data_IF_615021588645
#
_entry.id   IF_615021588645
#
_cell.length_a   1.000
_cell.length_b   1.000
_cell.length_c   1.000
_cell.angle_alpha   90.00
_cell.angle_beta   90.00
_cell.angle_gamma   90.00
#
_symmetry.space_group_name_H-M   'P 1'
#
loop_
_entity.id
_entity.type
_entity.pdbx_description
1 polymer ?
#
# COMPACT_ATOMS: atom_id res chain seq x y z
N UNK A 1 6.62 -14.69 -12.40
CA UNK A 1 5.65 -14.28 -13.12
C UNK A 1 4.07 -15.04 -12.01
N UNK A 2 4.31 -16.07 -11.90
CA UNK A 2 2.49 -17.01 -11.27
C UNK A 2 2.88 -16.25 -10.05
N UNK A 3 3.47 -15.97 -8.59
CA UNK A 3 2.91 -15.80 -7.50
C UNK A 3 2.62 -14.23 -6.98
N UNK A 4 2.77 -13.11 -7.90
CA UNK A 4 2.42 -11.91 -7.89
C UNK A 4 0.59 -12.30 -8.39
N UNK A 5 0.51 -12.94 -8.99
CA UNK A 5 -0.65 -12.88 -9.70
C UNK A 5 -1.70 -13.52 -8.41
N UNK A 6 -0.96 -14.39 -7.78
CA UNK A 6 -1.84 -15.14 -6.84
C UNK A 6 -2.09 -14.39 -5.72
N UNK A 7 -1.25 -13.28 -5.26
CA UNK A 7 -1.64 -12.40 -4.26
C UNK A 7 -2.83 -11.73 -4.63
N UNK A 8 -2.55 -10.93 -5.42
CA UNK A 8 -3.61 -10.04 -5.87
C UNK A 8 -4.81 -10.97 -6.46
N UNK A 9 -5.16 -12.34 -6.90
CA UNK A 9 -6.25 -13.03 -7.06
C UNK A 9 -6.92 -13.29 -5.71
N UNK A 10 -5.96 -13.83 -4.62
CA UNK A 10 -7.00 -13.88 -3.43
C UNK A 10 -7.53 -12.58 -2.48
N UNK A 11 -6.92 -11.51 -3.05
CA UNK A 11 -7.23 -10.31 -2.50
C UNK A 11 -9.03 -9.78 -3.10
N UNK A 12 -8.88 -9.94 -4.24
CA UNK A 12 -10.01 -10.04 -4.94
C UNK A 12 -11.02 -10.97 -4.55
N UNK A 13 -10.55 -11.95 -4.34
CA UNK A 13 -11.54 -12.99 -3.50
C UNK A 13 -11.74 -12.75 -2.45
N UNK A 14 -11.49 -11.54 -1.44
CA UNK A 14 -11.52 -11.10 0.21
C UNK A 14 -10.66 -12.31 0.74
N UNK A 15 -10.04 -13.16 0.17
CA UNK A 15 -9.01 -14.41 1.40
C UNK A 15 -7.84 -13.67 1.63
N UNK A 16 -7.72 -12.39 2.85
CA UNK A 16 -6.60 -11.92 2.96
C UNK A 16 -5.54 -12.70 3.11
N UNK A 17 -5.77 -13.46 4.44
CA UNK A 17 -4.50 -13.68 4.95
C UNK A 17 -3.93 -15.09 3.72
N UNK A 18 -4.13 -15.52 2.80
CA UNK A 18 -4.06 -16.08 2.17
C UNK A 18 -3.16 -15.53 1.02
N UNK A 19 -3.82 -14.26 0.55
CA UNK A 19 -3.36 -13.25 0.07
C UNK A 19 -1.46 -12.83 0.67
N UNK A 20 -1.61 -12.96 2.27
CA UNK A 20 -0.50 -12.50 2.73
C UNK A 20 0.47 -13.07 2.29
N UNK A 21 -0.03 -14.74 2.56
CA UNK A 21 1.29 -15.55 2.38
C UNK A 21 1.56 -15.53 1.26
N UNK A 22 0.45 -15.87 -0.07
CA UNK A 22 1.60 -15.78 -1.42
C UNK A 22 2.19 -14.29 -1.41
N UNK A 23 1.87 -13.28 -1.10
CA UNK A 23 2.51 -12.19 -1.57
C UNK A 23 4.23 -11.82 -0.31
N UNK A 24 4.25 -12.79 0.98
CA UNK A 24 5.54 -13.12 1.52
C UNK A 24 6.18 -13.99 0.50
N UNK A 25 5.64 -15.33 -0.05
CA UNK A 25 6.52 -16.14 -1.00
C UNK A 25 6.63 -15.47 -2.21
N UNK A 26 6.20 -14.28 -2.62
CA UNK A 26 6.61 -13.12 -3.86
C UNK A 26 8.10 -12.66 -3.51
N UNK A 27 7.74 -12.23 -2.03
CA UNK A 27 8.78 -11.35 -2.21
C UNK A 27 10.11 -12.37 -1.54
N UNK A 28 9.82 -13.25 -1.03
CA UNK A 28 11.23 -14.35 -1.04
C UNK A 28 11.72 -14.91 -1.88
N UNK A 29 11.12 -14.74 -2.97
CA UNK A 29 11.56 -14.84 -4.59
C UNK A 29 12.37 -13.95 -5.18
N UNK A 30 11.50 -12.74 -4.86
CA UNK A 30 11.90 -11.39 -5.75
C UNK A 30 11.65 -10.54 -4.42
N UNK A 31 12.64 -10.33 -3.43
CA UNK A 31 12.74 -8.66 -2.25
C UNK A 31 12.30 -7.76 -2.75
N UNK A 32 12.53 -7.70 -4.24
CA UNK A 32 13.16 -5.62 -4.95
C UNK A 32 11.78 -6.06 -5.43
N UNK A 33 10.30 -6.67 -5.46
CA UNK A 33 9.33 -6.65 -6.11
C UNK A 33 8.57 -5.95 -5.96
N UNK A 34 8.30 -4.07 -6.13
CA UNK A 34 7.28 -3.44 -5.24
C UNK A 34 5.77 -3.78 -5.54
N UNK A 35 5.68 -4.25 -6.49
CA UNK A 35 3.73 -4.39 -6.26
C UNK A 35 3.70 -6.21 -5.41
N UNK A 36 4.45 -6.13 -4.89
CA UNK A 36 4.34 -7.62 -3.61
C UNK A 36 4.06 -7.06 -2.64
N UNK A 37 5.12 -6.09 -2.39
CA UNK A 37 5.36 -4.97 -1.25
C UNK A 37 3.76 -4.59 -0.97
N UNK A 38 3.38 -3.49 -2.02
CA UNK A 38 2.37 -2.54 -2.11
C UNK A 38 0.73 -4.39 -1.92
N UNK A 39 0.77 -4.73 -2.53
CA UNK A 39 -0.34 -5.87 -2.18
C UNK A 39 -0.19 -6.35 -1.08
N UNK A 40 1.00 -6.68 -0.28
CA UNK A 40 1.41 -7.02 1.16
C UNK A 40 0.78 -6.14 2.05
N UNK A 41 0.66 -5.06 1.50
CA UNK A 41 0.58 -4.27 2.41
C UNK A 41 -1.21 -3.48 2.04
N UNK A 42 -1.99 -3.92 1.24
CA UNK A 42 -3.64 -3.97 1.18
C UNK A 42 -3.58 -4.79 1.80
N UNK A 43 -3.59 -6.11 1.70
CA UNK A 43 -3.39 -7.62 2.71
C UNK A 43 -4.10 -6.86 3.89
N UNK A 44 -2.97 -6.45 4.35
CA UNK A 44 -3.22 -5.85 6.03
C UNK A 44 -4.12 -4.99 6.89
N UNK A 45 -4.19 -4.08 4.95
CA UNK A 45 -4.88 -2.88 5.79
C UNK A 45 -6.42 -3.78 5.64
N UNK A 46 -6.76 -4.37 4.66
CA UNK A 46 -7.74 -5.07 4.68
C UNK A 46 -8.26 -6.09 6.05
N UNK A 47 -7.21 -6.57 6.43
CA UNK A 47 -7.71 -7.08 7.86
C UNK A 47 -6.99 -6.06 9.21
N UNK A 48 -7.65 -5.13 9.16
CA UNK A 48 -6.96 -3.96 10.56
C UNK A 48 -5.60 -3.75 10.72
N UNK A 49 -4.63 -4.52 10.09
CA UNK A 49 -3.31 -4.88 10.81
C UNK A 49 -2.34 -3.50 10.32
N UNK A 50 -2.38 -2.29 10.28
CA UNK A 50 -2.18 -0.90 9.71
C UNK A 50 -0.59 -0.86 10.05
N UNK A 51 -0.11 -1.53 11.34
CA UNK A 51 1.41 -0.96 11.26
C UNK A 51 1.90 -2.01 10.35
N UNK A 52 1.54 -2.97 10.13
CA UNK A 52 1.84 -3.87 9.61
C UNK A 52 1.98 -3.25 7.81
N UNK A 53 0.49 -2.62 7.58
CA UNK A 53 0.83 -2.16 6.04
C UNK A 53 1.50 -1.26 5.98
N UNK A 54 1.59 0.01 7.13
CA UNK A 54 2.24 0.97 7.08
C UNK A 54 3.75 0.33 6.64
N UNK A 55 4.70 -0.35 6.85
CA UNK A 55 6.15 -1.53 6.97
C UNK A 55 5.86 -2.14 4.95
N UNK A 56 4.89 -2.70 5.11
CA UNK A 56 5.35 -3.52 3.51
C UNK A 56 4.66 -2.23 2.46
N UNK A 57 3.93 -1.08 2.57
CA UNK A 57 3.89 0.40 1.66
C UNK A 57 5.34 1.03 1.58
N UNK A 58 6.06 1.04 3.10
CA UNK A 58 7.22 1.88 2.61
C UNK A 58 8.21 0.55 2.08
N UNK A 59 8.28 -0.55 2.02
CA UNK A 59 8.83 -1.13 1.28
C UNK A 59 8.73 -0.82 -0.48
N UNK A 60 7.68 -0.91 -0.52
CA UNK A 60 7.04 -0.81 -2.03
C UNK A 60 8.01 0.43 -2.17
N UNK A 61 7.60 1.70 -1.67
CA UNK A 61 8.36 2.69 -1.79
C UNK A 61 9.62 3.01 -1.88
N UNK A 62 10.43 2.71 -0.74
CA UNK A 62 11.67 2.34 -0.97
C UNK A 62 12.20 1.32 -2.39
N UNK A 63 11.79 0.72 -2.72
CA UNK A 63 12.02 0.29 -4.59
C UNK A 63 11.47 0.75 -5.50
N UNK A 64 10.77 1.42 -5.35
CA UNK A 64 9.92 2.30 -6.22
C UNK A 64 9.05 3.74 -5.93
N UNK A 65 10.54 4.75 -5.35
CA UNK A 65 9.53 5.92 -5.01
C UNK A 65 8.63 6.54 -5.55
N UNK A 66 8.16 6.73 -6.89
CA UNK A 66 7.19 7.09 -7.85
C UNK A 66 6.18 6.73 -7.72
N UNK A 67 6.17 4.79 -6.63
CA UNK A 67 4.87 4.58 -6.97
C UNK A 67 3.78 5.00 -6.19
N UNK A 68 2.50 6.00 -6.89
CA UNK A 68 1.21 6.57 -6.24
C UNK A 68 0.35 5.91 -5.41
N UNK A 69 0.22 4.30 -6.01
CA UNK A 69 -0.57 3.47 -5.00
C UNK A 69 -0.28 3.07 -3.86
N UNK A 70 1.20 3.09 -3.87
CA UNK A 70 1.96 2.61 -2.57
C UNK A 70 1.69 4.10 -1.88
N UNK A 71 1.83 4.87 -1.87
CA UNK A 71 1.85 6.38 -1.39
C UNK A 71 0.48 6.78 -0.96
N UNK A 72 -0.48 6.44 -1.79
CA UNK A 72 -1.73 6.85 -1.84
C UNK A 72 -2.39 5.72 -0.22
N UNK A 73 -2.39 4.15 -0.67
CA UNK A 73 -2.82 3.48 0.33
C UNK A 73 -1.65 3.67 1.84
N UNK A 74 -0.59 4.42 2.05
CA UNK A 74 -0.18 4.60 3.14
C UNK A 74 -0.63 6.03 3.48
N UNK A 75 -1.10 7.07 3.06
CA UNK A 75 -1.73 8.22 3.39
C UNK A 75 -3.09 7.63 4.05
N UNK A 76 -3.71 7.17 3.04
CA UNK A 76 -4.86 6.15 4.27
C UNK A 76 -4.53 5.44 5.40
N UNK A 77 -3.74 5.01 5.40
CA UNK A 77 -3.36 3.78 6.43
C UNK A 77 -3.44 5.06 7.76
N UNK A 78 -2.79 6.25 7.22
CA UNK A 78 -2.35 6.85 8.54
C UNK A 78 -3.05 8.17 8.56
N UNK A 79 -4.55 8.48 7.85
CA UNK A 79 -5.22 8.47 8.19
C UNK A 79 -6.28 7.67 9.33
N UNK A 80 -6.45 6.53 8.84
CA UNK A 80 -7.31 5.62 9.61
C UNK A 80 -6.68 5.67 10.87
N UNK A 81 -5.23 5.80 11.13
CA UNK A 81 -4.72 5.52 12.75
C UNK A 81 -4.82 6.85 13.11
N UNK A 82 -5.20 8.09 12.74
CA UNK A 82 -5.19 9.24 12.93
C UNK A 82 -4.35 10.75 12.81
N UNK A 83 -3.37 10.20 12.02
CA UNK A 83 -2.42 10.61 12.02
C UNK A 83 -2.84 11.37 10.43
N UNK A 84 -3.45 12.53 10.86
CA UNK A 84 -3.22 13.20 9.13
C UNK A 84 -2.19 14.34 9.13
N UNK A 85 -1.27 14.17 10.01
CA UNK A 85 0.31 14.88 9.69
C UNK A 85 1.26 14.40 8.51
N UNK A 86 0.96 12.64 8.79
CA UNK A 86 1.66 11.85 8.19
C UNK A 86 0.91 11.80 6.50
N UNK A 87 -0.30 11.67 6.43
CA UNK A 87 -1.50 11.98 5.57
C UNK A 87 -1.08 13.24 4.87
N UNK A 88 -0.67 14.50 5.25
CA UNK A 88 -0.31 14.88 4.72
C UNK A 88 0.59 15.58 3.98
N UNK A 89 2.00 14.34 4.64
CA UNK A 89 3.37 14.19 4.16
C UNK A 89 3.20 13.14 2.49
N UNK A 90 2.13 12.73 2.53
CA UNK A 90 1.87 11.69 0.88
C UNK A 90 1.04 12.54 0.37
N UNK A 91 0.51 13.13 0.75
CA UNK A 91 -0.48 13.85 -0.45
C UNK A 91 0.56 15.21 -1.06
N UNK A 92 1.77 15.72 -0.41
CA UNK A 92 2.64 16.60 -0.81
C UNK A 92 3.46 16.01 -1.69
N UNK A 93 3.77 14.51 -1.40
CA UNK A 93 4.88 13.54 -2.44
C UNK A 93 3.69 13.44 -3.73
N UNK A 94 2.60 12.53 -3.69
CA UNK A 94 1.21 12.40 -4.63
C UNK A 94 1.05 13.73 -5.53
N UNK A 95 0.93 14.83 -5.07
CA UNK A 95 0.32 15.91 -5.83
C UNK A 95 1.66 16.43 -6.86
N UNK A 96 3.23 15.72 -6.75
CA UNK A 96 3.82 15.58 -8.13
C UNK A 96 3.96 14.54 -8.80
N UNK A 97 3.90 13.54 -8.73
CA UNK A 97 3.32 12.12 -8.95
C UNK A 97 2.18 11.45 -9.62
N UNK A 98 0.95 11.75 -8.96
CA UNK A 98 -0.15 11.75 -9.06
C UNK A 98 -1.22 12.50 -8.67
N UNK A 99 -1.89 13.01 -9.56
CA UNK A 99 -2.58 14.83 -9.16
C UNK A 99 -4.18 14.57 -8.42
N UNK A 100 -4.39 12.91 -9.44
CA UNK A 100 -6.24 12.94 -8.88
C UNK A 100 -5.32 11.98 -7.28
N UNK A 101 -4.90 11.27 -7.72
CA UNK A 101 -4.95 10.41 -6.19
C UNK A 101 -4.37 11.09 -4.80
N UNK A 102 -3.91 12.54 -5.14
CA UNK A 102 -3.10 13.91 -4.32
C UNK A 102 -4.33 14.53 -3.81
N UNK A 103 -5.44 14.41 -5.09
CA UNK A 103 -7.11 15.39 -5.00
C UNK A 103 -7.89 14.48 -3.64
N UNK A 104 -7.89 13.08 -4.04
CA UNK A 104 -8.86 12.27 -3.66
C UNK A 104 -7.89 12.48 -2.23
N UNK A 105 -6.68 11.91 -1.81
CA UNK A 105 -6.32 12.02 -0.15
C UNK A 105 -6.37 13.05 0.58
N UNK A 106 -6.05 14.34 -0.35
CA UNK A 106 -6.87 15.80 -0.05
C UNK A 106 -7.98 16.22 0.44
N UNK A 107 -8.75 15.89 -0.04
CA UNK A 107 -10.44 15.81 0.16
C UNK A 107 -10.43 15.10 1.55
N UNK A 108 -9.85 13.59 1.76
CA UNK A 108 -9.97 13.20 3.10
C UNK A 108 -9.64 13.59 4.36
N UNK A 109 -8.23 14.28 4.04
CA UNK A 109 -7.91 14.84 5.04
C UNK A 109 -8.16 16.16 5.74
N UNK A 110 -9.24 16.41 4.78
CA UNK A 110 -10.04 18.05 5.70
C UNK A 110 -11.68 17.61 5.73
N UNK A 111 -12.45 16.40 5.73
CA UNK A 111 -13.55 16.62 5.84
C UNK A 111 -13.47 15.78 7.36
#
# INVERSE_FOLDING_TARGET
>A
MAHYNLGAAYYSLGRYEKAIEACKQAIRIKPDDADAHCNLGNAYASLGRYDEAIEAYKQAIRIKPDYAEAHYNLGLTYLTLGDSGSALDEYKILKNIDTDSANELFNLIYK
#
